data_IF_516311527499
#
_entry.id   IF_516311527499
#
_cell.length_a   1.000
_cell.length_b   1.000
_cell.length_c   1.000
_cell.angle_alpha   90.00
_cell.angle_beta   90.00
_cell.angle_gamma   90.00
#
_symmetry.space_group_name_H-M   'P 1'
#
loop_
_entity.id
_entity.type
_entity.pdbx_description
1 polymer ?
#
# COMPACT_ATOMS: atom_id res chain seq x y z
N UNK A 1 -15.01 -8.29 11.47
CA UNK A 1 -14.49 -9.35 11.06
C UNK A 1 -13.14 -9.43 10.37
N UNK A 2 -11.77 -9.73 11.16
CA UNK A 2 -10.78 -9.25 10.38
C UNK A 2 -10.04 -10.56 9.32
N UNK A 3 -9.77 -9.88 8.29
CA UNK A 3 -9.67 -10.76 7.10
C UNK A 3 -8.74 -11.86 7.25
N UNK A 4 -9.20 -12.89 6.79
CA UNK A 4 -8.52 -14.55 6.66
C UNK A 4 -6.98 -13.78 6.25
N UNK A 5 -6.08 -13.98 7.13
CA UNK A 5 -4.39 -13.85 6.81
C UNK A 5 -3.73 -15.25 6.48
N UNK A 6 -4.14 -15.95 6.49
CA UNK A 6 -3.53 -17.69 6.08
C UNK A 6 -4.24 -18.01 4.53
N UNK A 7 -5.33 -16.90 3.96
CA UNK A 7 -5.75 -17.52 2.51
C UNK A 7 -4.97 -16.83 1.71
N UNK A 8 -4.93 -17.41 0.38
CA UNK A 8 -4.40 -16.71 -0.63
C UNK A 8 -5.54 -15.76 -1.30
N UNK A 9 -5.07 -14.40 -1.17
CA UNK A 9 -6.08 -13.54 -1.78
C UNK A 9 -5.57 -13.32 -3.36
N UNK A 10 -6.15 -12.94 -4.01
CA UNK A 10 -6.08 -12.80 -5.48
C UNK A 10 -6.52 -11.50 -6.26
N UNK A 11 -5.24 -10.96 -7.06
CA UNK A 11 -5.09 -9.66 -7.09
C UNK A 11 -4.73 -9.76 -8.84
N UNK A 12 -5.22 -8.94 -9.57
CA UNK A 12 -4.68 -8.89 -10.84
C UNK A 12 -3.88 -7.98 -11.60
N UNK A 13 -2.88 -8.48 -12.35
CA UNK A 13 -1.73 -8.03 -12.57
C UNK A 13 -0.78 -8.33 -13.66
N UNK A 14 -1.72 -7.06 -14.40
CA UNK A 14 -1.24 -6.97 -16.19
C UNK A 14 -0.93 -7.92 -16.50
N UNK A 15 -1.93 -8.75 -16.92
CA UNK A 15 -1.69 -10.31 -17.91
C UNK A 15 -1.49 -11.30 -17.14
N UNK A 16 -1.35 -10.99 -15.49
CA UNK A 16 -1.30 -12.18 -14.37
C UNK A 16 -2.15 -11.97 -12.99
N UNK A 17 -2.30 -13.09 -12.65
CA UNK A 17 -2.88 -13.53 -11.27
C UNK A 17 -1.81 -13.28 -10.28
N UNK A 18 -2.03 -12.82 -9.30
CA UNK A 18 -0.82 -12.58 -8.17
C UNK A 18 -1.76 -12.95 -6.99
N UNK A 19 -1.54 -14.13 -6.61
CA UNK A 19 -1.95 -14.66 -5.43
C UNK A 19 -1.12 -14.17 -4.46
N UNK A 20 -1.52 -13.45 -3.29
CA UNK A 20 -0.72 -13.36 -1.98
C UNK A 20 -1.26 -13.43 -0.80
N UNK A 21 -0.44 -13.65 0.37
CA UNK A 21 -0.65 -14.41 1.49
C UNK A 21 -0.30 -13.63 2.58
N UNK A 22 -1.25 -12.97 3.04
CA UNK A 22 -0.93 -11.60 4.46
C UNK A 22 0.01 -12.05 5.67
N UNK A 23 -0.07 -13.63 5.80
CA UNK A 23 0.65 -14.19 7.24
C UNK A 23 1.94 -13.90 7.29
N UNK A 24 2.42 -14.07 6.01
CA UNK A 24 4.28 -14.87 5.71
C UNK A 24 4.65 -13.60 4.45
N UNK A 25 3.73 -12.85 3.73
CA UNK A 25 4.08 -12.13 2.72
C UNK A 25 4.43 -12.90 1.44
N UNK A 26 4.12 -14.51 1.23
CA UNK A 26 4.12 -15.56 0.36
C UNK A 26 3.16 -15.05 -1.25
N UNK A 27 4.01 -14.66 -2.55
CA UNK A 27 3.48 -14.44 -3.18
C UNK A 27 3.63 -15.34 -4.64
N UNK A 28 2.45 -15.63 -5.22
CA UNK A 28 2.51 -16.47 -6.31
C UNK A 28 2.19 -15.82 -8.32
N UNK A 29 2.76 -15.39 -8.75
CA UNK A 29 2.30 -15.16 -9.90
C UNK A 29 1.95 -16.29 -10.67
N UNK A 30 0.54 -16.15 -11.13
CA UNK A 30 0.07 -17.10 -12.22
C UNK A 30 -0.49 -16.32 -13.46
N UNK A 31 0.52 -16.97 -14.75
CA UNK A 31 0.29 -16.15 -16.25
C UNK A 31 -0.37 -17.76 -16.92
N UNK A 32 -1.66 -17.48 -17.65
CA UNK A 32 -1.92 -18.07 -18.29
C UNK A 32 -2.71 -17.37 -19.60
N UNK A 33 -3.44 -18.03 -21.14
CA UNK A 33 -4.03 -16.84 -22.05
C UNK A 33 -4.91 -16.55 -21.41
N UNK A 34 -5.84 -17.09 -20.29
CA UNK A 34 -7.12 -16.47 -19.16
C UNK A 34 -6.49 -15.49 -18.42
N UNK A 35 -5.53 -15.08 -17.98
CA UNK A 35 -5.34 -14.11 -17.40
C UNK A 35 -4.80 -12.50 -18.18
N UNK A 36 -4.58 -12.60 -19.55
CA UNK A 36 -4.00 -11.99 -20.57
C UNK A 36 -5.12 -10.50 -20.01
N UNK A 37 -5.85 -10.46 -19.95
CA UNK A 37 -7.57 -9.35 -19.79
C UNK A 37 -7.21 -8.80 -18.64
N UNK A 38 -6.32 -9.00 -17.49
CA UNK A 38 -6.13 -8.77 -16.34
C UNK A 38 -5.17 -7.36 -16.43
N UNK A 39 -6.05 -6.44 -15.44
CA UNK A 39 -5.09 -5.28 -15.03
C UNK A 39 -5.42 -4.89 -14.16
N UNK A 40 -4.23 -4.31 -13.41
CA UNK A 40 -3.96 -3.76 -11.65
C UNK A 40 -4.50 -3.17 -11.54
N UNK A 41 -5.50 -2.72 -10.45
CA UNK A 41 -6.26 -1.62 -9.95
C UNK A 41 -5.79 -1.01 -9.20
N UNK A 42 -5.07 -1.24 -7.75
CA UNK A 42 -4.28 -0.45 -6.89
C UNK A 42 -2.86 -0.83 -6.71
N UNK A 43 -1.98 -0.11 -6.03
CA UNK A 43 -0.52 -0.08 -6.17
C UNK A 43 -0.17 -1.53 -5.21
N UNK A 44 1.02 -1.65 -5.14
CA UNK A 44 1.14 -3.28 -4.41
C UNK A 44 0.89 -2.58 -2.92
N UNK A 45 2.33 -2.08 -3.19
CA UNK A 45 2.76 -0.70 -1.76
C UNK A 45 2.45 0.90 -2.16
N UNK A 46 2.21 1.42 -0.72
CA UNK A 46 2.32 2.85 -0.73
C UNK A 46 2.80 3.22 0.22
N UNK A 47 3.76 4.07 -0.07
CA UNK A 47 4.60 5.32 0.81
C UNK A 47 3.60 6.13 1.40
N UNK A 48 2.70 5.94 2.70
CA UNK A 48 2.28 6.93 3.59
C UNK A 48 2.83 8.18 4.41
N UNK A 49 3.26 9.38 3.80
CA UNK A 49 4.06 10.20 5.34
C UNK A 49 2.67 10.50 5.77
N UNK A 50 2.81 10.31 7.34
CA UNK A 50 1.93 10.61 8.43
C UNK A 50 2.20 12.34 8.59
N UNK A 51 3.44 12.69 8.83
CA UNK A 51 3.90 13.92 8.82
C UNK A 51 5.20 14.40 7.94
N UNK A 52 5.03 15.94 7.66
CA UNK A 52 6.09 16.55 7.42
C UNK A 52 7.05 17.19 8.51
N UNK A 53 6.21 17.17 9.70
CA UNK A 53 7.31 17.63 10.45
C UNK A 53 8.69 17.05 10.66
N UNK A 54 9.59 17.65 11.07
CA UNK A 54 11.26 17.06 11.08
C UNK A 54 12.11 17.96 11.97
N UNK A 55 12.93 17.41 13.00
CA UNK A 55 13.71 18.22 13.24
C UNK A 55 15.58 18.19 13.08
N UNK A 56 15.62 17.48 11.46
CA UNK A 56 16.82 17.34 10.69
C UNK A 56 16.57 18.44 9.97
N UNK A 57 18.11 18.55 8.85
CA UNK A 57 18.09 19.95 7.97
C UNK A 57 18.89 19.04 6.62
N UNK A 58 18.16 17.67 6.52
CA UNK A 58 18.59 17.09 5.66
C UNK A 58 19.27 17.97 3.80
N UNK A 59 19.94 18.12 2.76
CA UNK A 59 20.24 18.49 2.05
C UNK A 59 19.93 18.04 0.77
N UNK A 60 19.20 16.88 1.00
CA UNK A 60 18.87 15.64 -0.22
C UNK A 60 17.43 15.38 -0.08
N UNK A 61 17.22 16.35 1.52
CA UNK A 61 15.45 15.82 1.62
C UNK A 61 14.50 16.31 0.43
N UNK A 62 13.59 15.44 -0.04
CA UNK A 62 12.84 16.50 -0.95
C UNK A 62 11.59 16.49 -0.15
N UNK A 63 10.98 16.47 0.97
CA UNK A 63 9.93 16.99 1.84
C UNK A 63 9.71 18.26 1.97
N UNK A 64 8.82 18.87 1.85
CA UNK A 64 8.49 20.28 2.12
C UNK A 64 8.28 20.43 3.79
N UNK A 65 9.24 21.59 4.44
CA UNK A 65 8.74 21.18 5.75
C UNK A 65 8.06 22.17 6.07
N UNK A 66 7.70 23.56 5.28
CA UNK A 66 6.32 24.09 5.41
C UNK A 66 4.97 23.83 5.89
N UNK A 67 4.99 22.40 5.68
CA UNK A 67 3.41 22.11 5.21
C UNK A 67 2.86 21.24 6.57
N UNK A 68 2.15 22.16 7.50
CA UNK A 68 2.18 22.20 8.37
C UNK A 68 1.44 20.59 9.28
N UNK A 69 0.17 20.60 7.79
CA UNK A 69 -0.65 19.66 8.09
C UNK A 69 -0.18 18.20 8.57
N UNK A 70 -1.18 17.92 9.89
CA UNK A 70 -1.34 15.83 9.81
C UNK A 70 -2.58 15.51 9.26
N UNK A 71 -2.51 14.34 9.24
CA UNK A 71 -3.36 13.26 9.03
C UNK A 71 -4.27 13.51 10.62
N UNK A 72 -5.74 13.80 10.20
CA UNK A 72 -6.17 13.40 11.56
C UNK A 72 -6.21 11.59 11.22
N UNK A 73 -6.37 11.29 12.50
CA UNK A 73 -6.25 9.27 12.72
C UNK A 73 -7.16 8.93 12.23
N UNK A 74 -8.92 9.81 11.94
CA UNK A 74 -9.93 9.08 11.30
C UNK A 74 -9.52 9.65 9.89
N UNK A 75 -9.53 10.40 9.48
CA UNK A 75 -8.70 10.37 8.05
C UNK A 75 -7.70 9.16 7.72
N UNK A 76 -6.84 8.81 8.15
CA UNK A 76 -5.63 7.97 8.23
C UNK A 76 -6.36 6.37 8.11
N UNK A 77 -6.60 6.53 8.90
CA UNK A 77 -7.52 5.15 8.95
C UNK A 77 -8.49 4.84 8.06
N UNK A 78 -9.31 5.72 7.25
CA UNK A 78 -10.41 5.71 6.16
C UNK A 78 -9.51 5.20 5.14
N UNK A 79 -8.37 6.12 4.58
CA UNK A 79 -7.42 6.19 3.70
C UNK A 79 -6.88 4.24 3.75
N UNK A 80 -6.29 4.13 4.87
CA UNK A 80 -5.80 2.68 5.10
C UNK A 80 -6.82 1.65 4.21
N UNK A 81 -8.43 1.60 4.94
CA UNK A 81 -9.37 1.17 4.86
C UNK A 81 -9.61 1.08 3.22
N UNK A 82 -9.70 2.09 3.16
CA UNK A 82 -9.83 2.51 1.32
C UNK A 82 -8.83 1.79 0.55
N UNK A 83 -7.49 2.04 0.64
CA UNK A 83 -6.09 1.05 -0.16
C UNK A 83 -6.40 -0.60 -0.04
N UNK A 84 -6.83 -0.73 1.38
CA UNK A 84 -6.72 -2.38 1.54
C UNK A 84 -7.93 -2.76 0.70
N UNK A 85 -9.46 -2.45 0.71
CA UNK A 85 -10.33 -2.53 0.21
C UNK A 85 -10.14 -2.48 -1.53
N UNK A 86 -9.38 -1.41 -2.43
CA UNK A 86 -9.06 -1.38 -3.50
C UNK A 86 -7.77 -2.49 -4.24
N UNK A 87 -7.12 -3.41 -3.20
CA UNK A 87 -6.42 -4.12 -2.87
C UNK A 87 -4.87 -3.56 -3.01
N UNK A 88 -4.30 -3.07 -2.62
CA UNK A 88 -2.92 -2.41 -1.83
C UNK A 88 -3.08 -3.72 -0.67
N UNK A 89 -1.76 -4.13 -0.90
CA UNK A 89 -1.18 -5.23 -0.05
C UNK A 89 -0.84 -4.87 1.07
N UNK A 90 0.32 -3.81 0.77
CA UNK A 90 1.16 -3.07 1.87
C UNK A 90 1.48 -1.91 1.95
N UNK A 91 1.82 -1.35 3.33
CA UNK A 91 1.35 0.24 3.70
C UNK A 91 3.50 0.22 4.18
N UNK A 92 3.81 1.30 3.91
CA UNK A 92 5.26 2.05 4.64
C UNK A 92 4.67 3.18 4.95
N UNK A 93 4.77 3.02 6.39
CA UNK A 93 4.73 4.64 6.90
C UNK A 93 6.13 5.41 6.89
N UNK A 94 5.75 6.72 6.35
CA UNK A 94 7.04 7.45 6.52
C UNK A 94 6.72 9.17 6.89
N UNK A 95 7.59 9.62 7.08
CA UNK A 95 7.76 11.16 7.45
C UNK A 95 8.88 11.95 7.51
N UNK A 96 8.51 12.84 8.27
CA UNK A 96 9.85 13.49 9.32
C UNK A 96 9.97 12.91 10.43
N UNK A 97 10.88 13.01 10.88
CA UNK A 97 11.12 12.48 12.45
C UNK A 97 11.55 13.90 13.05
#
# INVERSE_FOLDING_TARGET
MLPNRDAFRAFPLDGALLLFRPRDGASVRVTSPRTRALRRRAPRVVSFGLSHACNLRCGFCSRDASIADRWDTDQAATLLETLASAGTQEVAFGGGE
#
